data_IF_448358414646
#
_entry.id   IF_448358414646
#
_cell.length_a   1.000
_cell.length_b   1.000
_cell.length_c   1.000
_cell.angle_alpha   90.00
_cell.angle_beta   90.00
_cell.angle_gamma   90.00
#
_symmetry.space_group_name_H-M   'P 1'
#
loop_
_entity.id
_entity.type
_entity.pdbx_description
1 polymer ?
#
# COMPACT_ATOMS: atom_id res chain seq x y z
N UNK A 1 -15.79 9.96 -0.89
CA UNK A 1 -14.95 9.62 -1.01
C UNK A 1 -13.57 8.54 -1.08
N UNK A 2 -13.58 7.96 -2.64
CA UNK A 2 -11.98 9.17 -3.35
C UNK A 2 -10.62 9.32 -2.55
N UNK A 3 -10.16 8.78 -3.64
CA UNK A 3 -8.61 9.73 -3.32
C UNK A 3 -7.85 9.57 -4.19
N UNK A 4 -7.40 11.35 -5.01
CA UNK A 4 -6.80 11.04 -6.53
C UNK A 4 -5.05 11.40 -6.21
N UNK A 5 -4.28 10.72 -6.98
CA UNK A 5 -2.84 11.27 -6.68
C UNK A 5 -2.72 11.25 -8.23
N UNK A 6 -2.77 13.17 -9.71
CA UNK A 6 -2.18 12.82 -10.48
C UNK A 6 -1.01 13.04 -10.45
N UNK A 7 -0.05 12.11 -11.23
CA UNK A 7 1.56 12.64 -11.32
C UNK A 7 1.47 13.59 -12.46
N UNK A 8 1.06 14.84 -12.63
CA UNK A 8 0.67 15.36 -13.75
C UNK A 8 2.22 15.94 -14.27
N UNK A 9 2.70 15.29 -15.56
CA UNK A 9 3.69 15.87 -15.80
C UNK A 9 4.45 15.39 -16.77
N UNK A 10 4.83 16.51 -17.98
CA UNK A 10 6.04 16.47 -18.92
C UNK A 10 7.36 16.25 -18.56
N UNK A 11 7.79 16.20 -17.11
CA UNK A 11 8.68 15.64 -16.59
C UNK A 11 8.90 14.42 -15.28
N UNK A 12 8.00 13.85 -16.22
CA UNK A 12 7.24 12.74 -14.99
C UNK A 12 8.41 11.55 -14.37
N UNK A 13 9.82 11.22 -14.87
CA UNK A 13 10.89 10.48 -14.31
C UNK A 13 11.85 11.13 -13.29
N UNK A 14 11.83 12.30 -13.70
CA UNK A 14 12.57 13.56 -12.81
C UNK A 14 12.16 13.15 -11.32
N UNK A 15 10.79 13.51 -11.20
CA UNK A 15 10.17 14.26 -9.92
C UNK A 15 9.81 12.09 -9.63
N UNK A 16 10.27 10.86 -10.10
CA UNK A 16 10.31 9.97 -9.38
C UNK A 16 11.50 9.44 -8.88
N UNK A 17 12.73 9.94 -9.55
CA UNK A 17 13.89 9.73 -9.54
C UNK A 17 14.15 10.31 -8.22
N UNK A 18 14.04 11.82 -8.34
CA UNK A 18 13.96 12.40 -6.77
C UNK A 18 13.53 11.83 -5.49
N UNK A 19 12.08 11.68 -5.28
CA UNK A 19 11.79 10.35 -4.86
C UNK A 19 12.38 9.17 -4.76
N UNK A 20 12.54 8.96 -5.38
CA UNK A 20 13.54 7.22 -5.42
C UNK A 20 14.93 7.66 -4.61
N UNK A 21 16.08 8.50 -5.06
CA UNK A 21 17.04 9.26 -4.55
C UNK A 21 16.79 9.25 -2.88
N UNK A 22 15.77 9.85 -2.52
CA UNK A 22 15.75 10.78 -1.10
C UNK A 22 15.42 9.04 -0.22
N UNK A 23 14.63 7.80 -0.55
CA UNK A 23 14.60 7.00 -0.28
C UNK A 23 16.02 5.70 -0.14
N UNK A 24 16.65 6.18 -1.28
CA UNK A 24 18.04 5.03 -1.07
C UNK A 24 19.26 6.06 0.27
N UNK A 25 19.17 7.38 0.14
CA UNK A 25 19.54 8.31 1.23
C UNK A 25 19.36 8.04 2.42
N UNK A 26 17.72 7.63 2.73
CA UNK A 26 17.69 7.44 3.83
C UNK A 26 17.88 6.49 4.47
N UNK A 27 18.07 5.00 3.59
CA UNK A 27 18.02 4.18 3.85
C UNK A 27 19.48 3.77 4.21
N UNK A 28 20.45 4.37 3.65
CA UNK A 28 21.68 4.21 3.76
C UNK A 28 21.92 5.32 4.75
N UNK A 29 21.46 5.86 5.36
CA UNK A 29 21.80 7.22 6.09
C UNK A 29 21.54 5.92 7.91
N UNK A 30 20.48 5.60 7.65
CA UNK A 30 19.86 4.19 8.81
C UNK A 30 20.58 2.96 8.43
N UNK A 31 22.08 3.02 7.74
CA UNK A 31 22.58 1.81 7.87
C UNK A 31 22.39 0.77 6.93
N UNK A 32 21.31 0.97 6.42
CA UNK A 32 20.94 -0.43 5.17
C UNK A 32 20.81 -0.32 3.81
N UNK A 33 22.78 -0.65 3.52
CA UNK A 33 22.91 -0.63 2.04
C UNK A 33 22.44 -0.99 0.83
N UNK A 34 21.88 0.22 -0.22
CA UNK A 34 21.09 -0.58 -1.58
C UNK A 34 22.15 -0.76 -2.07
N UNK A 35 22.30 -2.10 -2.48
CA UNK A 35 23.51 -3.07 -3.20
C UNK A 35 22.78 -2.71 -4.62
N UNK A 36 23.68 -2.55 -5.33
CA UNK A 36 23.68 -2.13 -6.69
C UNK A 36 23.08 -3.59 -7.95
N UNK A 37 23.23 -4.76 -7.25
CA UNK A 37 21.83 -5.89 -7.62
C UNK A 37 20.20 -5.55 -7.63
N UNK A 38 20.46 -4.70 -6.54
CA UNK A 38 18.76 -4.50 -5.51
C UNK A 38 17.63 -3.74 -6.97
N UNK A 39 16.56 -4.04 -6.22
CA UNK A 39 15.17 -3.10 -6.87
C UNK A 39 14.89 -2.27 -7.41
N UNK A 40 15.74 -1.25 -6.12
CA UNK A 40 16.14 0.27 -6.02
C UNK A 40 17.06 0.65 -7.42
N UNK A 41 18.25 0.27 -7.28
CA UNK A 41 18.68 0.35 -8.29
C UNK A 41 18.88 -0.21 -9.54
N UNK A 42 17.93 -0.96 -9.44
CA UNK A 42 17.37 -1.09 -11.25
C UNK A 42 16.46 0.25 -11.98
N UNK A 43 15.56 0.70 -11.10
CA UNK A 43 15.07 1.82 -10.93
C UNK A 43 15.23 2.52 -11.58
N UNK A 44 17.03 3.67 -10.28
CA UNK A 44 17.45 4.77 -10.95
C UNK A 44 17.71 4.57 -12.51
N UNK A 45 18.87 2.90 -12.93
CA UNK A 45 18.98 2.86 -14.02
C UNK A 45 18.13 2.88 -14.78
N UNK A 46 16.33 2.55 -14.72
CA UNK A 46 15.82 2.62 -15.70
C UNK A 46 15.71 4.34 -16.22
N UNK A 47 15.36 5.13 -14.63
CA UNK A 47 14.98 6.55 -14.83
C UNK A 47 16.13 7.29 -15.51
N UNK A 48 17.28 6.90 -15.35
CA UNK A 48 18.53 7.42 -16.01
C UNK A 48 18.80 7.20 -17.04
N UNK A 49 18.59 5.83 -17.49
CA UNK A 49 18.28 6.18 -19.13
C UNK A 49 17.24 6.40 -19.82
N UNK A 50 16.04 7.02 -18.99
CA UNK A 50 14.64 7.64 -19.74
C UNK A 50 15.20 9.15 -19.89
N UNK A 51 15.91 9.59 -18.80
CA UNK A 51 16.34 11.32 -18.71
C UNK A 51 17.40 11.48 -19.79
N UNK A 52 18.66 10.58 -19.68
CA UNK A 52 19.45 10.58 -20.81
C UNK A 52 19.08 10.36 -22.16
N UNK A 53 17.92 10.28 -22.33
CA UNK A 53 17.13 9.44 -23.89
C UNK A 53 18.11 8.33 -24.31
N UNK A 54 18.61 7.30 -23.36
CA UNK A 54 19.29 5.98 -23.89
C UNK A 54 18.09 5.22 -24.00
N UNK A 55 17.34 4.86 -24.76
CA UNK A 55 16.56 3.80 -25.43
C UNK A 55 17.18 2.46 -25.49
N UNK A 56 18.43 2.61 -25.30
CA UNK A 56 19.30 0.62 -25.69
C UNK A 56 19.56 0.65 -24.27
N UNK A 57 19.63 1.48 -22.87
CA UNK A 57 20.08 1.09 -21.80
C UNK A 57 18.90 0.38 -21.19
N UNK A 58 17.21 0.22 -21.87
CA UNK A 58 16.24 -0.02 -20.95
C UNK A 58 16.30 -1.44 -21.52
N UNK A 59 15.67 -2.23 -20.11
CA UNK A 59 15.13 -3.58 -20.46
C UNK A 59 14.21 -4.11 -21.51
N UNK A 60 14.75 -5.31 -22.47
CA UNK A 60 14.24 -5.48 -23.20
C UNK A 60 12.67 -5.33 -23.13
N UNK A 61 12.10 -5.28 -23.77
CA UNK A 61 10.68 -4.91 -23.68
C UNK A 61 10.24 -4.14 -23.08
N UNK A 62 11.34 -2.79 -22.55
CA UNK A 62 10.57 -1.82 -21.86
C UNK A 62 9.32 -1.41 -22.32
N UNK A 63 8.26 -0.76 -21.42
CA UNK A 63 6.73 -0.45 -21.68
C UNK A 63 6.30 0.96 -21.14
N UNK A 64 5.51 1.64 -21.64
CA UNK A 64 4.63 2.70 -20.72
C UNK A 64 4.48 2.22 -19.77
N UNK A 65 3.31 1.01 -19.35
CA UNK A 65 3.36 -0.20 -18.23
C UNK A 65 3.99 0.14 -17.24
N UNK A 66 5.13 -0.08 -17.53
CA UNK A 66 6.38 -0.98 -16.65
C UNK A 66 6.88 -0.01 -15.83
N UNK A 67 6.85 1.22 -16.89
CA UNK A 67 7.03 2.73 -15.99
C UNK A 67 6.33 3.16 -14.94
N UNK A 68 4.94 2.97 -15.27
CA UNK A 68 3.77 3.28 -14.13
C UNK A 68 3.56 2.27 -13.34
N UNK A 69 4.13 1.11 -13.53
CA UNK A 69 4.49 0.00 -12.38
C UNK A 69 5.48 0.62 -11.63
N UNK A 70 6.74 0.99 -11.84
CA UNK A 70 7.68 1.44 -10.87
C UNK A 70 7.59 2.56 -10.69
N UNK A 71 6.57 3.82 -11.00
CA UNK A 71 6.19 5.26 -10.36
C UNK A 71 5.37 4.78 -9.16
N UNK A 72 4.29 3.97 -9.62
CA UNK A 72 3.68 3.45 -8.30
C UNK A 72 4.21 3.03 -7.22
N UNK A 73 5.47 2.14 -7.73
CA UNK A 73 6.29 1.18 -6.62
C UNK A 73 6.75 2.55 -5.53
N UNK A 74 7.75 3.33 -6.49
CA UNK A 74 8.38 4.79 -5.40
C UNK A 74 7.55 5.18 -4.93
N UNK A 75 6.04 6.02 -5.14
CA UNK A 75 5.41 6.68 -4.12
C UNK A 75 4.82 5.57 -3.50
N UNK A 76 4.58 4.31 -3.05
CA UNK A 76 5.10 3.39 -2.14
C UNK A 76 6.05 3.59 -1.15
N UNK A 77 7.26 3.15 -1.67
CA UNK A 77 8.20 3.19 -1.07
C UNK A 77 8.74 4.57 -0.32
N UNK A 78 8.21 5.85 -0.98
CA UNK A 78 8.64 7.26 -0.46
C UNK A 78 8.07 7.43 0.69
N UNK A 79 6.48 7.06 0.28
CA UNK A 79 5.31 7.18 1.41
C UNK A 79 5.66 6.75 2.83
N UNK A 80 6.18 5.50 2.38
CA UNK A 80 6.22 4.45 3.18
C UNK A 80 8.11 4.59 4.57
N UNK A 81 8.75 4.89 3.23
CA UNK A 81 10.21 5.25 4.32
C UNK A 81 10.39 7.03 4.53
N UNK A 82 9.90 7.57 3.87
CA UNK A 82 10.10 9.06 4.48
C UNK A 82 9.05 9.56 5.32
N UNK A 83 7.75 9.35 5.33
CA UNK A 83 6.74 9.24 6.60
C UNK A 83 7.38 8.43 8.18
N UNK A 84 7.80 7.12 8.04
CA UNK A 84 8.58 6.52 9.23
C UNK A 84 9.90 6.99 9.45
N UNK A 85 10.78 7.91 8.61
CA UNK A 85 11.83 8.37 9.49
C UNK A 85 11.58 8.89 10.38
N UNK A 86 10.33 9.79 10.51
CA UNK A 86 10.07 11.03 10.86
C UNK A 86 9.34 10.34 12.33
N UNK A 87 9.38 8.79 12.64
CA UNK A 87 8.70 8.20 13.53
C UNK A 87 10.19 7.94 14.46
N UNK A 88 10.20 7.85 15.76
CA UNK A 88 11.01 7.75 17.17
C UNK A 88 11.08 5.90 16.78
N UNK A 89 10.26 5.05 16.25
CA UNK A 89 10.54 3.98 16.54
C UNK A 89 10.58 3.30 15.04
N UNK A 90 11.86 4.45 14.17
CA UNK A 90 11.92 3.82 12.48
C UNK A 90 13.14 2.76 12.54
N UNK A 91 14.04 2.86 13.69
CA UNK A 91 14.81 1.31 13.71
C UNK A 91 13.96 -0.17 13.96
N UNK A 92 12.86 0.10 14.19
CA UNK A 92 12.21 -1.29 14.95
C UNK A 92 11.63 -1.77 12.88
N UNK A 93 11.75 -1.02 12.62
CA UNK A 93 11.10 -1.24 10.72
C UNK A 93 12.60 -1.96 10.07
N UNK A 94 13.60 -1.90 10.93
CA UNK A 94 14.86 -2.17 9.87
C UNK A 94 14.79 -3.70 9.11
N UNK A 95 14.07 -5.08 9.91
CA UNK A 95 14.01 -6.05 9.26
C UNK A 95 13.07 -5.78 7.90
N UNK A 96 12.15 -4.98 7.89
CA UNK A 96 11.09 -5.16 6.58
C UNK A 96 11.86 -4.17 5.74
N UNK A 97 12.10 -3.16 5.84
CA UNK A 97 13.15 -2.53 5.12
C UNK A 97 14.54 -2.52 4.84
N UNK A 98 14.93 -3.79 5.04
CA UNK A 98 15.95 -4.79 4.80
C UNK A 98 15.57 -5.79 3.25
N UNK A 99 14.16 -5.64 3.76
CA UNK A 99 13.35 -6.84 2.47
C UNK A 99 13.37 -6.17 0.96
N UNK A 100 12.92 -5.08 1.13
CA UNK A 100 11.82 -4.08 0.41
C UNK A 100 13.21 -3.75 -0.64
N UNK A 101 14.38 -3.73 -0.46
CA UNK A 101 15.78 -3.76 -1.65
C UNK A 101 15.45 -5.05 -2.65
N UNK A 102 15.22 -6.53 -2.01
CA UNK A 102 15.24 -7.33 -2.97
C UNK A 102 13.71 -7.71 -3.51
N UNK A 103 13.58 -8.33 -4.39
CA UNK A 103 12.31 -8.74 -5.33
C UNK A 103 12.97 -8.55 -6.85
N UNK A 104 12.24 -8.69 -7.74
CA UNK A 104 12.61 -8.30 -9.16
C UNK A 104 11.97 -6.94 -9.74
N UNK A 105 12.40 -6.71 -10.87
CA UNK A 105 11.62 -5.57 -11.43
C UNK A 105 10.32 -5.10 -11.00
N UNK A 106 9.33 -6.16 -12.05
CA UNK A 106 8.08 -6.15 -11.94
C UNK A 106 7.21 -7.15 -11.06
N UNK A 107 6.34 -7.10 -10.67
CA UNK A 107 5.65 -7.51 -10.35
C UNK A 107 4.93 -9.56 -10.60
N UNK A 108 4.88 -9.34 -11.67
CA UNK A 108 4.40 -10.69 -12.64
C UNK A 108 5.73 -11.43 -12.69
N UNK A 109 6.89 -10.85 -12.61
CA UNK A 109 8.09 -11.58 -12.74
C UNK A 109 8.59 -12.16 -11.11
N UNK A 110 8.23 -11.92 -10.29
CA UNK A 110 8.63 -12.31 -9.27
C UNK A 110 7.67 -13.85 -8.22
N UNK A 111 8.94 -14.63 -8.73
CA UNK A 111 8.38 -15.91 -7.67
C UNK A 111 8.29 -15.62 -6.11
N UNK A 112 8.58 -14.63 -5.61
CA UNK A 112 8.34 -14.82 -3.91
C UNK A 112 7.99 -13.39 -4.20
N UNK A 113 6.86 -12.86 -3.00
CA UNK A 113 5.93 -11.68 -3.33
C UNK A 113 6.55 -10.67 -2.03
N UNK A 114 7.11 -11.52 -0.93
CA UNK A 114 7.44 -10.88 0.57
C UNK A 114 8.04 -9.67 0.05
N UNK A 115 8.77 -8.97 -0.28
CA UNK A 115 9.94 -8.13 -0.32
C UNK A 115 8.68 -7.29 -0.64
N UNK A 116 7.14 -7.27 -1.74
CA UNK A 116 6.09 -6.45 -2.05
C UNK A 116 5.03 -6.28 -0.92
N UNK A 117 4.77 -7.35 -0.27
CA UNK A 117 3.63 -7.81 0.88
C UNK A 117 4.67 -6.25 2.10
N UNK A 118 5.96 -6.70 2.22
CA UNK A 118 6.51 -5.63 3.19
C UNK A 118 6.21 -4.18 2.77
N UNK A 119 6.30 -4.00 1.50
CA UNK A 119 6.59 -2.45 0.56
C UNK A 119 5.27 -1.94 1.10
N UNK A 120 3.97 -2.88 0.77
CA UNK A 120 2.34 -2.28 0.87
C UNK A 120 2.40 -2.27 2.48
N UNK A 121 2.87 -2.89 2.99
CA UNK A 121 2.82 -2.86 5.04
C UNK A 121 3.81 -1.59 5.29
N UNK A 122 4.67 -1.18 4.89
CA UNK A 122 5.29 -0.35 4.95
C UNK A 122 4.74 0.86 4.23
N UNK A 123 4.20 1.18 3.35
CA UNK A 123 3.02 1.85 2.62
C UNK A 123 2.20 2.52 3.72
N UNK A 124 1.18 1.18 4.70
CA UNK A 124 0.01 1.31 5.24
C UNK A 124 0.92 2.32 6.47
N UNK A 125 1.91 1.79 7.04
CA UNK A 125 2.42 2.42 8.17
C UNK A 125 3.33 4.31 7.89
N UNK A 126 3.30 4.25 6.68
CA UNK A 126 3.51 5.54 6.14
C UNK A 126 2.14 6.57 5.84
N UNK A 127 1.21 6.11 5.75
CA UNK A 127 0.42 6.42 5.94
C UNK A 127 -0.77 6.57 7.26
N UNK A 128 -0.48 5.74 8.20
CA UNK A 128 -0.55 5.93 9.79
C UNK A 128 0.17 6.66 9.85
N UNK A 129 1.24 6.86 9.98
CA UNK A 129 2.23 8.13 10.44
C UNK A 129 1.93 9.46 9.75
N UNK A 130 1.63 9.95 8.58
CA UNK A 130 1.18 11.19 7.51
C UNK A 130 0.27 11.22 8.61
N UNK A 131 -1.20 10.32 9.01
CA UNK A 131 -2.43 10.84 9.64
C UNK A 131 -2.46 11.48 11.22
N UNK A 132 -0.84 11.16 11.86
CA UNK A 132 -0.85 11.86 13.23
C UNK A 132 -0.67 10.67 13.90
N UNK A 133 -1.05 9.63 13.85
CA UNK A 133 -0.89 8.09 14.51
C UNK A 133 0.85 7.62 14.88
N UNK A 134 1.36 6.85 15.28
CA UNK A 134 2.37 6.20 15.66
C UNK A 134 2.39 4.94 15.35
N UNK A 135 2.68 4.51 14.23
CA UNK A 135 2.85 3.09 13.86
C UNK A 135 4.28 2.12 14.63
N UNK A 136 3.83 1.09 15.25
CA UNK A 136 4.52 0.34 16.03
C UNK A 136 4.74 -0.84 15.25
N UNK A 137 5.74 -1.45 14.74
CA UNK A 137 6.23 -2.70 13.98
C UNK A 137 6.48 -3.85 14.92
N UNK A 138 5.10 -4.47 15.25
CA UNK A 138 4.29 -5.56 16.09
C UNK A 138 3.34 -6.44 15.44
N UNK A 139 3.17 -7.64 16.23
CA UNK A 139 2.27 -8.10 15.19
C UNK A 139 0.71 -7.55 15.57
N UNK A 140 -0.22 -7.89 14.73
CA UNK A 140 -0.63 -8.80 13.85
C UNK A 140 0.11 -8.39 12.60
N UNK A 141 0.58 -7.12 12.09
CA UNK A 141 1.62 -6.52 11.26
C UNK A 141 2.00 -5.23 11.49
N UNK A 142 1.07 -4.56 12.47
CA UNK A 142 1.01 -2.99 13.00
C UNK A 142 0.45 -3.11 13.87
N UNK A 143 0.68 -2.28 15.48
CA UNK A 143 0.16 -1.37 16.32
C UNK A 143 0.03 -0.38 16.11
N UNK A 144 -1.31 0.40 16.62
CA UNK A 144 -0.90 1.92 16.91
C UNK A 144 -1.32 2.11 18.49
N UNK A 145 -1.05 2.92 19.43
CA UNK A 145 -1.41 3.42 20.39
C UNK A 145 -2.82 4.61 19.83
N UNK A 146 -3.72 4.67 20.78
CA UNK A 146 -4.83 5.67 20.41
C UNK A 146 -5.45 5.63 22.22
N UNK A 147 -5.11 6.82 22.65
CA UNK A 147 -5.80 7.26 24.11
C UNK A 147 -5.39 6.13 25.08
N UNK A 148 -4.06 5.62 25.13
CA UNK A 148 -3.72 4.39 26.01
C UNK A 148 -4.17 2.43 25.70
N UNK A 149 -5.05 2.81 24.28
CA UNK A 149 -5.92 1.32 24.04
C UNK A 149 -4.26 1.27 22.76
N UNK A 150 -4.22 -0.43 23.06
CA UNK A 150 -3.85 -0.67 21.71
C UNK A 150 -4.58 -1.59 20.89
N UNK A 151 -4.27 -1.33 19.42
CA UNK A 151 -4.88 -0.82 18.48
C UNK A 151 -4.37 -2.31 17.05
N UNK A 152 -4.45 -3.45 17.20
CA UNK A 152 -3.87 -4.04 16.06
C UNK A 152 -4.40 -3.75 14.63
N UNK A 153 -3.70 -3.71 13.47
CA UNK A 153 -3.80 -4.09 12.10
C UNK A 153 -2.96 -5.34 11.52
N UNK A 154 -3.88 -6.27 11.02
CA UNK A 154 -3.38 -7.56 10.35
C UNK A 154 -3.47 -7.17 8.71
N UNK A 155 -2.31 -6.54 8.13
CA UNK A 155 -1.98 -6.21 6.81
C UNK A 155 -2.14 -7.40 5.70
N UNK A 156 -2.95 -7.39 4.84
CA UNK A 156 -2.79 -8.84 3.69
C UNK A 156 -3.04 -8.03 2.40
N UNK A 157 -2.68 -9.31 1.57
CA UNK A 157 -2.49 -8.81 -0.43
C UNK A 157 -2.94 -10.12 -0.71
N UNK A 158 -4.00 -9.77 -1.66
CA UNK A 158 -4.87 -10.84 -2.28
C UNK A 158 -4.78 -10.53 -3.40
N UNK A 159 -4.18 -11.87 -4.24
CA UNK A 159 -3.86 -11.16 -5.56
C UNK A 159 -4.95 -12.68 -6.67
N UNK A 160 -5.68 -13.27 -6.25
CA UNK A 160 -6.74 -14.03 -6.73
C UNK A 160 -8.29 -14.03 -6.12
N UNK A 161 -9.22 -13.68 -6.43
CA UNK A 161 -10.44 -13.88 -5.50
C UNK A 161 -10.52 -15.52 -4.60
N UNK A 162 -9.73 -16.37 -4.98
CA UNK A 162 -9.55 -17.52 -4.45
C UNK A 162 -8.82 -17.37 -3.29
N UNK A 163 -7.65 -16.59 -3.44
CA UNK A 163 -7.20 -16.71 -2.05
C UNK A 163 -7.74 -16.07 -0.68
N UNK A 164 -8.69 -15.40 -1.44
CA UNK A 164 -9.40 -14.10 -0.48
C UNK A 164 -9.88 -14.73 1.13
N UNK A 165 -10.45 -15.60 1.12
CA UNK A 165 -11.04 -16.34 1.88
C UNK A 165 -9.30 -17.20 3.22
N UNK A 166 -8.07 -17.44 2.51
CA UNK A 166 -7.09 -18.01 3.32
C UNK A 166 -6.67 -16.79 3.91
N UNK A 167 -6.54 -15.27 3.21
CA UNK A 167 -5.60 -14.73 3.81
C UNK A 167 -6.65 -13.69 5.12
N UNK A 168 -8.16 -14.09 4.78
CA UNK A 168 -8.80 -13.51 5.77
C UNK A 168 -8.81 -14.45 6.87
N UNK A 169 -8.58 -15.61 7.12
CA UNK A 169 -8.30 -16.74 7.82
C UNK A 169 -6.78 -16.47 8.18
N UNK A 170 -6.34 -15.66 7.65
CA UNK A 170 -4.58 -15.51 8.41
C UNK A 170 -4.56 -14.30 8.94
N UNK A 171 -5.61 -13.62 8.60
CA UNK A 171 -5.28 -12.29 9.52
C UNK A 171 -6.16 -12.29 10.76
N UNK A 172 -7.34 -12.65 10.67
CA UNK A 172 -8.10 -13.13 11.90
C UNK A 172 -7.35 -13.94 13.08
N UNK A 173 -6.37 -14.97 12.34
CA UNK A 173 -5.11 -16.11 12.81
C UNK A 173 -4.46 -14.82 13.93
N UNK A 174 -3.69 -13.96 13.33
CA UNK A 174 -2.60 -12.92 14.10
C UNK A 174 -3.48 -12.34 14.86
N UNK A 175 -4.54 -11.36 15.21
CA UNK A 175 -5.39 -10.41 15.87
C UNK A 175 -5.62 -11.67 16.90
N UNK A 176 -5.90 -12.56 16.49
CA UNK A 176 -6.43 -13.58 17.62
C UNK A 176 -5.24 -14.06 18.33
N UNK A 177 -4.21 -14.51 17.51
CA UNK A 177 -3.13 -14.93 18.67
C UNK A 177 -2.68 -13.47 19.69
N UNK A 178 -2.20 -12.30 19.05
CA UNK A 178 -1.43 -11.27 19.94
C UNK A 178 -2.40 -10.69 21.15
N UNK A 179 -4.18 -10.92 21.12
CA UNK A 179 -5.24 -10.56 22.32
C UNK A 179 -5.13 -9.31 22.02
N UNK A 180 -4.62 -8.95 21.20
CA UNK A 180 -4.66 -6.97 21.06
C UNK A 180 -6.29 -7.14 19.21
N UNK A 181 -7.40 -6.27 20.04
CA UNK A 181 -8.50 -6.13 19.37
C UNK A 181 -7.74 -5.17 18.41
N UNK A 182 -8.39 -5.52 16.80
CA UNK A 182 -8.07 -4.64 15.76
C UNK A 182 -8.84 -5.27 14.72
N UNK A 183 -8.18 -4.69 13.46
CA UNK A 183 -8.86 -4.92 11.86
C UNK A 183 -8.16 -5.54 10.81
N UNK A 184 -8.64 -5.89 10.24
CA UNK A 184 -8.05 -7.13 8.74
C UNK A 184 -7.53 -5.56 7.99
N UNK A 185 -6.63 -5.39 7.40
CA UNK A 185 -6.88 -4.26 6.34
C UNK A 185 -6.09 -5.40 4.96
N UNK A 186 -7.08 -5.04 3.98
CA UNK A 186 -6.91 -6.02 2.69
C UNK A 186 -6.85 -5.25 1.25
N UNK A 187 -5.05 -5.37 0.53
CA UNK A 187 -5.03 -4.85 -0.95
C UNK A 187 -5.45 -5.85 -1.62
N UNK A 188 -6.89 -5.38 -2.34
CA UNK A 188 -7.74 -6.25 -3.86
C UNK A 188 -7.50 -5.64 -4.69
N UNK A 189 -6.35 -5.33 -4.66
CA UNK A 189 -6.56 -4.06 -6.58
C UNK A 189 -5.98 -5.15 -7.43
N UNK A 190 -5.46 -6.38 -7.37
CA UNK A 190 -5.10 -7.50 -8.10
C UNK A 190 -6.36 -8.10 -8.17
N UNK A 191 -7.41 -8.11 -7.73
CA UNK A 191 -8.72 -8.64 -7.84
C UNK A 191 -9.57 -7.71 -9.05
N UNK A 192 -9.43 -6.55 -8.62
CA UNK A 192 -10.17 -5.32 -9.32
C UNK A 192 -9.78 -5.47 -10.56
N UNK A 193 -8.30 -5.40 -10.96
CA UNK A 193 -7.39 -5.20 -11.81
C UNK A 193 -6.48 -6.57 -11.61
N UNK A 194 -6.65 -7.78 -12.79
CA UNK A 194 -5.72 -9.28 -12.28
C UNK A 194 -4.63 -8.67 -13.35
N UNK A 195 -4.96 -8.44 -14.62
CA UNK A 195 -3.89 -7.67 -15.85
C UNK A 195 -2.79 -7.26 -15.55
N UNK A 196 -3.63 -5.61 -14.43
CA UNK A 196 -2.67 -4.02 -14.16
C UNK A 196 -2.80 -3.56 -15.45
N UNK A 197 -3.91 -3.01 -15.69
CA UNK A 197 -4.56 -2.55 -17.11
C UNK A 197 -4.25 -1.12 -16.41
N UNK A 198 -3.82 -0.01 -17.16
CA UNK A 198 -4.05 1.41 -16.97
C UNK A 198 -5.36 2.04 -17.43
N UNK A 199 -6.16 2.35 -16.87
CA UNK A 199 -7.15 3.11 -16.73
C UNK A 199 -7.03 4.52 -17.77
N UNK A 200 -7.76 4.85 -18.63
CA UNK A 200 -7.79 6.30 -19.56
C UNK A 200 -8.69 6.80 -19.10
N UNK A 201 -8.65 7.95 -18.98
CA UNK A 201 -9.87 8.99 -18.15
C UNK A 201 -9.25 10.50 -18.07
N UNK A 202 -10.19 11.44 -18.37
CA UNK A 202 -10.44 12.86 -18.56
C UNK A 202 -10.06 13.68 -17.44
N UNK A 203 -10.66 12.67 -16.09
CA UNK A 203 -10.09 13.16 -15.25
C UNK A 203 -9.57 11.80 -13.70
N UNK A 204 -8.51 11.63 -12.75
CA UNK A 204 -8.43 10.83 -11.93
C UNK A 204 -9.72 10.88 -11.30
N UNK A 205 -10.45 11.87 -10.87
CA UNK A 205 -11.89 11.64 -10.06
C UNK A 205 -12.91 10.36 -10.11
N UNK A 206 -13.12 10.42 -11.94
CA UNK A 206 -13.51 9.44 -12.94
C UNK A 206 -13.02 8.12 -12.21
N UNK A 207 -11.66 7.83 -12.56
CA UNK A 207 -10.49 6.52 -12.06
C UNK A 207 -10.90 6.60 -10.70
N UNK A 208 -11.58 7.38 -9.86
CA UNK A 208 -11.38 7.38 -8.30
C UNK A 208 -12.88 6.69 -8.11
N UNK A 209 -13.55 6.92 -9.17
CA UNK A 209 -15.45 7.13 -8.80
C UNK A 209 -15.79 5.54 -9.19
N UNK A 210 -14.49 5.26 -9.78
CA UNK A 210 -15.19 3.99 -10.43
C UNK A 210 -13.85 3.08 -9.38
N UNK A 211 -13.29 2.79 -8.60
CA UNK A 211 -12.23 2.26 -7.67
C UNK A 211 -13.36 2.34 -6.02
N UNK A 212 -14.29 3.47 -6.25
CA UNK A 212 -15.37 3.53 -4.88
C UNK A 212 -16.47 2.68 -5.11
N UNK A 213 -16.96 2.83 -6.40
CA UNK A 213 -17.71 1.87 -6.89
C UNK A 213 -17.47 0.13 -7.13
N UNK A 214 -16.17 -0.45 -7.41
CA UNK A 214 -15.32 -1.71 -7.02
C UNK A 214 -15.74 -1.98 -5.62
N UNK A 215 -15.41 -1.31 -4.90
CA UNK A 215 -15.02 -1.77 -3.29
C UNK A 215 -16.37 -1.62 -2.80
N UNK A 216 -17.52 -0.57 -2.96
CA UNK A 216 -18.73 -0.97 -2.19
C UNK A 216 -19.31 -2.68 -2.96
N UNK A 217 -19.27 -2.22 -4.30
CA UNK A 217 -19.69 -3.89 -4.74
C UNK A 217 -18.87 -5.13 -4.62
N UNK A 218 -17.69 -4.78 -3.60
CA UNK A 218 -16.88 -5.80 -3.82
C UNK A 218 -17.68 -6.19 -2.38
N UNK A 219 -17.63 -5.36 -1.78
CA UNK A 219 -17.87 -5.61 0.07
C UNK A 219 -19.04 -5.91 0.19
N UNK A 220 -20.13 -5.36 -0.60
CA UNK A 220 -22.06 -6.13 -0.29
C UNK A 220 -22.10 -7.64 -1.27
N UNK A 221 -21.13 -7.72 -2.47
CA UNK A 221 -21.36 -9.14 -2.41
C UNK A 221 -20.68 -10.14 -1.51
N UNK A 222 -19.93 -9.93 -1.33
CA UNK A 222 -18.56 -10.50 -0.45
C UNK A 222 -18.99 -10.49 1.06
N UNK A 223 -19.56 -9.77 1.34
CA UNK A 223 -19.95 -9.34 2.71
C UNK A 223 -19.98 -10.55 3.83
N UNK A 224 -21.41 -11.19 3.68
CA UNK A 224 -21.90 -12.63 4.33
C UNK A 224 -20.66 -13.73 4.45
N UNK A 225 -19.80 -13.88 3.40
CA UNK A 225 -18.57 -14.80 3.49
C UNK A 225 -17.50 -14.46 4.33
N UNK A 226 -17.20 -13.20 4.18
CA UNK A 226 -16.07 -12.18 5.08
C UNK A 226 -16.40 -12.23 6.36
N UNK A 227 -17.71 -11.81 6.60
CA UNK A 227 -18.22 -11.98 8.19
C UNK A 227 -17.90 -12.96 8.51
N UNK A 228 -18.49 -14.13 7.86
CA UNK A 228 -18.55 -15.47 8.51
C UNK A 228 -17.21 -15.83 9.04
N UNK A 229 -16.19 -15.32 7.33
CA UNK A 229 -14.50 -16.29 8.14
C UNK A 229 -14.05 -15.47 9.05
N UNK A 230 -14.07 -13.65 9.18
CA UNK A 230 -13.37 -12.73 10.51
C UNK A 230 -14.19 -12.93 11.47
N UNK A 231 -15.70 -13.37 11.57
CA UNK A 231 -16.18 -13.60 13.10
C UNK A 231 -15.28 -14.06 14.37
N UNK A 232 -14.91 -12.53 15.50
CA UNK A 232 -13.92 -13.13 16.23
C UNK A 232 -14.71 -11.77 17.38
N UNK A 233 -14.61 -11.97 18.68
CA UNK A 233 -14.73 -10.66 19.31
C UNK A 233 -13.79 -9.44 19.41
N UNK A 234 -12.69 -9.94 18.66
CA UNK A 234 -11.06 -8.90 18.86
C UNK A 234 -10.89 -8.66 17.35
N UNK A 235 -12.05 -9.19 16.27
CA UNK A 235 -11.80 -8.51 15.25
C UNK A 235 -13.29 -7.49 14.63
N UNK A 236 -13.05 -6.33 14.79
CA UNK A 236 -14.13 -5.29 14.40
C UNK A 236 -14.18 -4.85 13.71
N UNK A 237 -13.43 -4.37 12.45
CA UNK A 237 -13.53 -4.05 11.11
C UNK A 237 -12.33 -4.82 10.29
N UNK A 238 -12.66 -4.13 9.09
CA UNK A 238 -11.90 -4.49 7.84
C UNK A 238 -11.86 -3.03 7.15
N UNK A 239 -10.69 -2.83 6.69
CA UNK A 239 -10.49 -1.86 5.34
C UNK A 239 -10.12 -2.64 4.56
N UNK A 240 -10.41 -2.29 3.35
CA UNK A 240 -10.15 -2.84 1.93
C UNK A 240 -9.52 -1.94 0.62
N UNK A 241 -8.56 -2.13 0.73
CA UNK A 241 -7.85 -1.31 -0.29
C UNK A 241 -7.78 -1.48 -1.64
N UNK A 242 -7.88 -0.58 -2.85
CA UNK A 242 -7.68 -0.79 -4.52
C UNK A 242 -7.25 0.17 -4.52
N UNK A 243 -6.02 -0.12 -5.64
CA UNK A 243 -5.50 1.19 -6.40
C UNK A 243 -5.47 1.15 -8.02
N UNK A 244 -5.10 2.12 -8.49
CA UNK A 244 -5.05 1.96 -10.11
C UNK A 244 -4.20 2.40 -10.86
N UNK A 245 -3.50 2.33 -11.65
CA UNK A 245 -2.32 2.80 -12.50
C UNK A 245 -3.63 3.76 -13.70
N UNK A 246 -3.56 5.15 -13.90
CA UNK A 246 -4.22 5.87 -14.51
C UNK A 246 -3.15 6.28 -15.57
N UNK A 247 -3.91 6.90 -16.95
CA UNK A 247 -3.31 8.17 -18.32
C UNK A 247 -4.56 9.43 -17.98
N UNK A 248 -4.16 10.08 -17.60
CA UNK A 248 -5.33 11.52 -17.65
C UNK A 248 -4.73 12.40 -18.43
N UNK A 249 -5.71 12.59 -19.65
CA UNK A 249 -5.23 13.38 -20.70
C UNK A 249 -3.40 13.52 -21.19
N UNK A 250 -3.24 12.42 -21.18
CA UNK A 250 -1.63 12.15 -21.84
C UNK A 250 -0.88 12.17 -20.39
N UNK A 251 -1.44 12.52 -19.28
CA UNK A 251 -0.37 12.42 -18.36
C UNK A 251 -0.31 11.07 -17.29
N UNK A 252 0.30 10.39 -16.79
CA UNK A 252 0.32 9.38 -15.85
C UNK A 252 -0.27 9.78 -14.60
N UNK A 253 -0.67 9.03 -13.53
CA UNK A 253 -1.21 9.19 -12.38
C UNK A 253 -1.51 7.71 -11.82
N UNK A 254 -1.87 7.62 -10.50
CA UNK A 254 -2.03 6.65 -9.37
C UNK A 254 -3.52 7.44 -8.69
N UNK A 255 -4.56 6.11 -8.70
CA UNK A 255 -5.79 6.27 -8.01
C UNK A 255 -5.97 5.74 -6.86
N UNK A 256 -5.86 5.68 -5.63
CA UNK A 256 -6.11 4.78 -4.60
C UNK A 256 -7.10 4.83 -3.60
N UNK A 257 -7.69 3.69 -3.10
CA UNK A 257 -9.01 4.03 -2.48
C UNK A 257 -8.73 3.45 -1.18
N UNK A 258 -9.10 3.21 0.00
CA UNK A 258 -9.73 2.78 1.16
C UNK A 258 -11.14 2.67 1.68
N UNK A 259 -11.69 1.44 1.83
CA UNK A 259 -13.12 1.35 2.22
C UNK A 259 -12.95 1.05 3.78
N UNK A 260 -12.76 2.02 4.38
CA UNK A 260 -13.27 0.81 6.36
C UNK A 260 -14.90 0.20 6.65
N UNK A 261 -15.27 -0.47 7.16
CA UNK A 261 -16.29 -1.29 7.18
C UNK A 261 -16.20 -1.87 9.00
N UNK A 262 -17.27 -1.32 9.96
CA UNK A 262 -17.35 -2.04 10.72
C UNK A 262 -17.93 -3.21 10.59
N UNK A 263 -17.43 -4.95 11.38
CA UNK A 263 -17.92 -5.53 12.01
C UNK A 263 -18.38 -5.95 13.53
N UNK A 264 -18.50 -4.85 14.34
CA UNK A 264 -18.94 -4.67 15.60
C UNK A 264 -20.34 -4.27 16.00
N UNK A 265 -20.87 -4.84 16.69
CA UNK A 265 -22.51 -4.23 16.91
C UNK A 265 -22.56 -2.54 16.92
N UNK A 266 -23.12 -1.63 16.89
CA UNK A 266 -23.31 -0.28 16.88
C UNK A 266 -23.02 0.06 18.80
N UNK A 267 -23.72 -0.71 19.61
CA UNK A 267 -23.20 -0.71 21.23
C UNK A 267 -21.32 -1.14 21.21
N UNK A 268 -20.40 -1.39 20.21
CA UNK A 268 -19.26 -2.00 20.79
C UNK A 268 -18.24 -0.94 21.30
N UNK A 269 -17.37 -0.83 22.47
CA UNK A 269 -16.64 -0.17 22.33
C UNK A 269 -15.52 0.20 21.40
N UNK A 270 -15.48 -0.94 20.20
CA UNK A 270 -14.58 -0.44 19.43
C UNK A 270 -14.85 0.73 18.27
N UNK A 271 -16.28 0.16 17.91
CA UNK A 271 -16.83 1.40 16.97
C UNK A 271 -16.16 3.03 17.16
N UNK A 272 -16.23 3.68 18.20
CA UNK A 272 -15.35 4.51 18.29
C UNK A 272 -14.04 4.55 17.63
N UNK A 273 -13.17 3.73 18.08
CA UNK A 273 -11.67 3.54 17.69
C UNK A 273 -11.58 3.70 16.34
N UNK A 274 -12.59 2.42 15.65
CA UNK A 274 -12.91 2.12 14.18
C UNK A 274 -13.14 3.38 13.49
N UNK A 275 -13.88 4.80 13.83
CA UNK A 275 -14.43 5.72 13.58
C UNK A 275 -12.90 6.55 13.77
N UNK A 276 -12.35 6.69 14.65
CA UNK A 276 -11.36 7.58 14.77
C UNK A 276 -10.01 6.97 13.69
N UNK A 277 -9.97 5.98 13.94
CA UNK A 277 -8.92 5.64 12.65
C UNK A 277 -9.29 5.79 11.31
N UNK A 278 -10.48 5.45 11.04
CA UNK A 278 -10.96 5.81 9.42
C UNK A 278 -11.02 7.77 9.24
N UNK A 279 -11.22 8.44 10.33
CA UNK A 279 -10.93 9.82 10.30
C UNK A 279 -9.87 10.45 10.10
N UNK A 280 -8.37 10.19 10.56
CA UNK A 280 -7.39 9.98 11.13
C UNK A 280 -6.52 10.03 9.40
N UNK A 281 -6.57 8.02 9.11
CA UNK A 281 -6.61 8.28 7.22
C UNK A 281 -7.54 9.18 6.31
N UNK A 282 -8.65 9.25 6.78
CA UNK A 282 -9.54 10.11 5.89
C UNK A 282 -8.54 11.67 5.34
N UNK A 283 -7.82 11.86 6.50
CA UNK A 283 -7.14 13.76 6.48
C UNK A 283 -5.89 13.70 6.18
N UNK A 284 -5.36 12.34 5.47
CA UNK A 284 -4.25 12.55 4.55
C UNK A 284 -4.50 11.92 3.20
N UNK A 285 -5.37 11.39 2.84
CA UNK A 285 -6.34 10.55 1.87
C UNK A 285 -7.25 12.32 1.26
N UNK A 286 -6.90 13.23 1.47
CA UNK A 286 -7.40 14.71 0.93
C UNK A 286 -6.32 15.43 0.12
#
# INVERSE_FOLDING_TARGET
>A
MTFVEIIASHNSWDAEREKLNEVIELLNANGLSVKAGSRLYRYQRILKALEDENIEDLPKGFTLKKFHQIASEIHQLHTGVVELSNSKNFAEWSDKLSFIISGKELPESDSDYTARNYQFELYIAGLIKKSGLEPLHREPDIQINQDGKNFGIAIKRSNSFNKLDEILKKGRKQIVKTGVPGIIFVDVTRISNPENYIAYANSVNDVTKDLIRFLDLFYEKNYSSMRNIISHNLVFGIALYASCLCNINGALGHSSRITIKSLCSETSPYIIDLSYFANSLRNVLQ
#
